data_IF_239854766555
#
_entry.id   IF_239854766555
#
_cell.length_a   1.000
_cell.length_b   1.000
_cell.length_c   1.000
_cell.angle_alpha   90.00
_cell.angle_beta   90.00
_cell.angle_gamma   90.00
#
_symmetry.space_group_name_H-M   'P 1'
#
loop_
_entity.id
_entity.type
_entity.pdbx_description
1 polymer ?
#
# COMPACT_ATOMS: atom_id res chain seq x y z
N UNK A 1 -34.98 35.90 7.17
CA UNK A 1 -36.32 35.45 7.13
C UNK A 1 -36.05 35.04 5.38
N UNK A 2 -35.80 33.45 5.45
CA UNK A 2 -36.81 33.13 4.41
C UNK A 2 -36.71 31.22 4.81
N UNK A 3 -37.82 30.85 4.85
CA UNK A 3 -38.16 29.50 4.95
C UNK A 3 -38.03 28.47 3.48
N UNK A 4 -38.05 26.98 4.45
CA UNK A 4 -38.28 25.60 4.03
C UNK A 4 -39.25 25.27 3.21
N UNK A 5 -39.22 24.06 2.66
CA UNK A 5 -39.91 22.83 2.96
C UNK A 5 -38.91 21.67 2.27
N UNK A 6 -38.57 21.16 3.36
CA UNK A 6 -38.05 19.48 3.12
C UNK A 6 -39.74 18.77 2.41
N UNK A 7 -39.27 17.27 2.07
CA UNK A 7 -40.46 16.37 1.70
C UNK A 7 -40.38 15.44 0.56
N UNK A 8 -39.76 13.97 0.84
CA UNK A 8 -40.64 13.23 1.17
C UNK A 8 -40.65 11.44 0.65
N UNK A 9 -40.88 10.70 1.91
CA UNK A 9 -41.08 9.68 1.57
C UNK A 9 -41.84 8.46 0.63
N UNK A 10 -41.71 7.57 0.58
CA UNK A 10 -42.61 7.18 -0.82
C UNK A 10 -41.85 5.09 -1.41
N UNK A 11 -42.17 4.68 -0.14
CA UNK A 11 -42.29 3.24 -0.76
C UNK A 11 -43.35 2.54 -1.44
N UNK A 12 -42.81 1.72 -2.26
CA UNK A 12 -43.84 0.60 -2.93
C UNK A 12 -42.95 -0.43 -3.62
N UNK A 13 -44.25 -1.31 -3.07
CA UNK A 13 -44.21 -2.91 -2.82
C UNK A 13 -44.68 -3.68 -4.21
N UNK A 14 -44.00 -4.91 -4.27
CA UNK A 14 -44.92 -6.30 -5.08
C UNK A 14 -44.11 -6.23 -6.72
N UNK A 15 -44.17 -7.18 -7.05
CA UNK A 15 -44.85 -8.85 -6.68
C UNK A 15 -44.94 -9.40 -8.03
N UNK A 16 -45.15 -10.59 -8.01
CA UNK A 16 -45.33 -11.83 -9.05
C UNK A 16 -44.73 -11.71 -10.61
N UNK A 17 -44.04 -12.97 -11.20
CA UNK A 17 -44.60 -13.71 -10.83
C UNK A 17 -43.98 -15.07 -12.11
N UNK A 18 -43.69 -16.12 -12.23
CA UNK A 18 -44.20 -17.55 -13.04
C UNK A 18 -43.59 -17.76 -14.22
N UNK A 19 -43.44 -19.17 -14.46
CA UNK A 19 -43.47 -19.88 -15.85
C UNK A 19 -43.02 -19.91 -16.96
N UNK A 20 -41.91 -21.13 -17.66
CA UNK A 20 -42.34 -22.15 -18.19
C UNK A 20 -41.29 -22.98 -18.70
N UNK A 21 -40.90 -23.85 -18.12
CA UNK A 21 -40.73 -25.28 -19.06
C UNK A 21 -40.18 -25.26 -20.34
N UNK A 22 -39.50 -26.54 -21.09
CA UNK A 22 -39.05 -27.92 -20.86
C UNK A 22 -37.98 -28.16 -21.68
N UNK A 23 -37.37 -29.05 -21.04
CA UNK A 23 -37.40 -30.74 -21.72
C UNK A 23 -35.63 -31.35 -22.07
N UNK A 24 -35.14 -31.89 -21.65
CA UNK A 24 -35.32 -33.61 -22.21
C UNK A 24 -34.28 -33.57 -22.59
N UNK A 25 -32.87 -34.54 -22.49
CA UNK A 25 -33.14 -35.69 -21.93
C UNK A 25 -31.99 -36.36 -22.90
N UNK A 26 -31.02 -37.75 -22.39
CA UNK A 26 -30.78 -38.77 -23.44
C UNK A 26 -29.40 -39.23 -23.27
N UNK A 27 -28.90 -39.71 -22.39
CA UNK A 27 -27.56 -40.67 -22.07
C UNK A 27 -27.80 -42.48 -23.44
N UNK A 28 -27.40 -42.77 -23.89
CA UNK A 28 -26.68 -44.35 -23.61
C UNK A 28 -25.25 -44.47 -24.28
N UNK A 29 -24.78 -45.65 -24.41
CA UNK A 29 -24.98 -46.77 -23.05
C UNK A 29 -23.77 -47.94 -23.78
N UNK A 30 -23.01 -48.72 -23.31
CA UNK A 30 -22.07 -49.64 -23.16
C UNK A 30 -22.36 -50.52 -24.59
N UNK A 31 -21.55 -50.96 -25.03
CA UNK A 31 -21.36 -51.99 -25.54
C UNK A 31 -19.47 -52.72 -25.81
N UNK A 32 -19.95 -54.63 -25.37
CA UNK A 32 -18.58 -55.12 -24.91
C UNK A 32 -18.44 -56.05 -26.01
N UNK A 33 -17.47 -56.48 -26.21
CA UNK A 33 -16.76 -58.33 -26.62
C UNK A 33 -15.57 -58.13 -27.13
N UNK A 34 -15.18 -59.85 -27.12
CA UNK A 34 -14.33 -60.16 -27.62
C UNK A 34 -12.40 -61.04 -27.35
N UNK A 35 -12.41 -62.27 -26.18
CA UNK A 35 -11.00 -62.17 -26.53
C UNK A 35 -10.42 -63.54 -27.63
N UNK A 36 -9.68 -64.12 -27.38
CA UNK A 36 -8.34 -64.04 -28.19
C UNK A 36 -7.98 -65.03 -29.46
N UNK A 37 -6.81 -64.76 -30.13
CA UNK A 37 -6.15 -66.00 -30.04
C UNK A 37 -4.59 -65.83 -30.17
N UNK A 38 -3.29 -66.18 -29.22
CA UNK A 38 -2.55 -67.15 -29.65
C UNK A 38 -1.37 -65.82 -30.43
N UNK A 39 -0.15 -66.09 -29.65
CA UNK A 39 1.11 -66.65 -30.18
C UNK A 39 2.26 -65.80 -30.82
N UNK A 40 3.59 -66.10 -30.23
CA UNK A 40 4.72 -65.70 -31.03
C UNK A 40 5.18 -63.99 -31.48
N UNK A 41 5.44 -63.57 -30.13
CA UNK A 41 6.37 -62.44 -30.52
C UNK A 41 7.54 -61.68 -28.97
N UNK A 42 7.62 -62.90 -28.30
CA UNK A 42 7.99 -62.07 -27.12
C UNK A 42 9.74 -62.10 -27.00
N UNK A 43 10.80 -62.09 -27.72
CA UNK A 43 12.17 -61.97 -27.57
C UNK A 43 12.59 -60.04 -28.25
N UNK A 44 11.08 -59.74 -29.32
CA UNK A 44 11.95 -58.39 -29.57
C UNK A 44 11.74 -57.31 -29.25
N UNK A 45 9.87 -57.61 -28.56
CA UNK A 45 9.64 -56.40 -27.38
C UNK A 45 10.41 -55.79 -26.52
N UNK A 46 10.88 -57.28 -25.73
CA UNK A 46 11.67 -56.90 -24.54
C UNK A 46 13.15 -55.90 -24.93
N UNK A 47 13.85 -56.51 -25.80
CA UNK A 47 15.02 -55.65 -26.75
C UNK A 47 14.32 -53.67 -26.73
N UNK A 48 13.30 -53.56 -27.38
CA UNK A 48 13.09 -52.34 -27.39
C UNK A 48 12.51 -51.66 -26.33
N UNK A 49 12.19 -52.35 -25.42
CA UNK A 49 11.60 -51.82 -24.28
C UNK A 49 12.98 -51.58 -23.09
N UNK A 50 13.84 -52.15 -23.16
CA UNK A 50 14.90 -51.82 -22.52
C UNK A 50 15.76 -50.84 -23.48
N UNK A 51 15.68 -50.73 -24.23
CA UNK A 51 16.52 -49.57 -25.19
C UNK A 51 15.53 -48.31 -25.26
N UNK A 52 14.13 -48.54 -24.94
CA UNK A 52 13.50 -47.39 -24.50
C UNK A 52 13.61 -46.79 -23.16
N UNK A 53 13.50 -47.88 -22.41
CA UNK A 53 13.94 -47.25 -21.08
C UNK A 53 15.59 -46.51 -20.71
N UNK A 54 16.26 -47.15 -21.38
CA UNK A 54 17.69 -46.41 -21.46
C UNK A 54 18.36 -45.15 -22.02
N UNK A 55 17.14 -45.01 -23.18
CA UNK A 55 16.75 -43.29 -23.75
C UNK A 55 16.12 -42.52 -22.74
N UNK A 56 15.41 -43.04 -22.02
CA UNK A 56 14.47 -42.60 -21.07
C UNK A 56 15.42 -41.91 -19.76
N UNK A 57 16.37 -43.28 -19.14
CA UNK A 57 17.64 -42.80 -18.02
C UNK A 57 18.52 -41.52 -18.76
N UNK A 58 19.12 -41.84 -20.35
CA UNK A 58 19.81 -40.83 -20.93
C UNK A 58 19.26 -39.33 -20.89
N UNK A 59 17.77 -39.20 -21.18
CA UNK A 59 16.84 -38.32 -20.83
C UNK A 59 16.57 -37.40 -19.31
N UNK A 60 16.60 -38.35 -18.65
CA UNK A 60 16.81 -37.89 -17.03
C UNK A 60 18.06 -37.75 -16.97
N UNK A 61 19.08 -37.85 -16.97
CA UNK A 61 20.73 -37.32 -16.64
C UNK A 61 21.33 -36.06 -17.28
N UNK A 62 20.64 -35.91 -18.58
CA UNK A 62 20.67 -34.53 -19.62
C UNK A 62 19.93 -33.34 -18.93
N UNK A 63 18.44 -33.55 -18.40
CA UNK A 63 18.25 -32.93 -17.45
C UNK A 63 18.68 -32.36 -16.33
N UNK A 64 19.09 -33.48 -15.30
CA UNK A 64 19.92 -33.25 -14.20
C UNK A 64 21.33 -32.31 -14.37
N UNK A 65 21.66 -32.35 -15.77
CA UNK A 65 23.11 -31.17 -16.15
C UNK A 65 22.89 -30.11 -16.80
N UNK A 66 21.30 -29.86 -16.63
CA UNK A 66 20.68 -28.22 -17.15
C UNK A 66 20.05 -27.88 -15.91
N UNK A 67 20.38 -28.68 -14.85
CA UNK A 67 19.58 -28.42 -13.66
C UNK A 67 20.35 -26.81 -12.48
N UNK A 68 22.05 -26.71 -13.45
CA UNK A 68 22.19 -26.09 -12.60
C UNK A 68 22.01 -24.54 -12.72
N UNK A 69 20.88 -24.08 -12.70
CA UNK A 69 20.19 -22.68 -12.51
C UNK A 69 20.01 -22.93 -10.97
N UNK A 70 20.95 -22.61 -10.11
CA UNK A 70 21.25 -22.42 -8.65
C UNK A 70 19.89 -21.38 -8.55
N UNK A 71 18.82 -21.18 -8.40
CA UNK A 71 17.77 -20.19 -7.90
C UNK A 71 19.01 -19.28 -6.77
N UNK A 72 19.44 -18.54 -7.40
CA UNK A 72 19.86 -17.51 -6.52
C UNK A 72 18.88 -16.64 -6.30
N UNK A 73 18.13 -17.21 -4.94
CA UNK A 73 17.15 -16.31 -4.15
C UNK A 73 17.24 -14.67 -4.57
N UNK A 74 16.35 -14.17 -5.07
CA UNK A 74 17.04 -12.89 -5.25
C UNK A 74 17.10 -12.06 -3.94
N UNK A 75 18.46 -11.57 -3.82
CA UNK A 75 19.04 -11.27 -2.67
C UNK A 75 17.98 -9.92 -2.38
N UNK A 76 17.14 -10.32 -1.60
CA UNK A 76 15.94 -8.95 -1.16
C UNK A 76 16.79 -8.19 -0.66
N UNK A 77 17.71 -7.78 -0.16
CA UNK A 77 18.63 -6.26 -0.03
C UNK A 77 19.54 -6.30 -1.14
N UNK A 78 18.91 -5.70 -2.57
CA UNK A 78 19.57 -4.62 -2.84
C UNK A 78 19.22 -3.91 -3.02
N UNK A 79 19.49 -2.46 -3.40
CA UNK A 79 19.25 -1.35 -3.20
C UNK A 79 17.69 -0.94 -3.79
N UNK A 80 18.13 -1.25 -5.33
CA UNK A 80 17.00 -1.06 -6.38
C UNK A 80 15.50 -1.66 -6.23
N UNK A 81 15.78 -3.19 -5.45
CA UNK A 81 14.66 -4.04 -4.99
C UNK A 81 13.67 -3.86 -3.83
N UNK A 82 14.56 -2.94 -3.22
CA UNK A 82 14.22 -2.51 -1.95
C UNK A 82 13.16 -1.08 -2.10
N UNK A 83 13.62 -0.05 -3.13
CA UNK A 83 13.05 0.75 -3.45
C UNK A 83 11.80 0.23 -4.07
N UNK A 84 11.96 -0.88 -5.52
CA UNK A 84 10.69 -1.16 -5.58
C UNK A 84 9.30 -1.68 -5.24
N UNK A 85 10.42 -2.00 -4.36
CA UNK A 85 8.85 -2.88 -2.82
C UNK A 85 8.62 -1.50 -2.59
N UNK A 86 9.28 -0.39 -1.63
CA UNK A 86 8.41 0.30 -0.89
C UNK A 86 7.50 1.29 -2.39
N UNK A 87 7.86 1.65 -3.42
CA UNK A 87 7.02 1.98 -4.29
C UNK A 87 5.38 1.18 -4.61
N UNK A 88 5.86 -0.44 -4.69
CA UNK A 88 4.90 -1.19 -4.93
C UNK A 88 3.98 -1.02 -3.95
N UNK A 89 4.48 -1.09 -2.42
CA UNK A 89 3.83 -1.30 -1.69
C UNK A 89 2.76 0.32 -1.41
N UNK A 90 3.35 1.53 -1.84
CA UNK A 90 2.78 2.88 -1.42
C UNK A 90 1.94 2.58 -2.61
N UNK A 91 2.07 1.82 -3.79
CA UNK A 91 0.67 1.91 -4.87
C UNK A 91 -0.36 0.98 -4.07
N UNK A 92 -0.31 -0.02 -3.66
CA UNK A 92 -0.82 -0.93 -3.19
C UNK A 92 -2.23 -0.07 -2.20
N UNK A 93 -1.35 0.87 -1.10
CA UNK A 93 -1.32 1.33 -0.28
C UNK A 93 -2.89 2.67 -0.52
N UNK A 94 -2.54 3.40 -1.93
CA UNK A 94 -3.40 4.40 -2.40
C UNK A 94 -4.24 3.31 -3.24
N UNK A 95 -4.71 1.81 -3.68
CA UNK A 95 -5.62 1.39 -4.00
C UNK A 95 -7.00 1.50 -2.87
N UNK A 96 -5.99 0.37 -2.26
CA UNK A 96 -6.66 0.43 -0.58
C UNK A 96 -7.56 1.24 -0.22
N UNK A 97 -6.80 2.71 -0.59
CA UNK A 97 -7.30 4.37 -0.36
C UNK A 97 -8.37 4.41 -1.05
N UNK A 98 -8.27 4.24 -2.08
CA UNK A 98 -9.41 4.46 -3.46
C UNK A 98 -10.79 3.36 -2.70
N UNK A 99 -10.34 2.18 -2.39
CA UNK A 99 -11.29 1.43 -2.47
C UNK A 99 -12.30 1.23 -1.00
N UNK A 100 -11.29 2.36 -0.01
CA UNK A 100 -11.97 2.86 1.03
C UNK A 100 -12.02 2.12 2.06
N UNK A 101 -10.85 1.33 2.12
CA UNK A 101 -9.77 0.20 2.93
C UNK A 101 -9.21 0.10 3.83
N UNK A 102 -9.34 1.73 4.46
CA UNK A 102 -8.70 2.28 5.01
C UNK A 102 -7.57 1.96 6.03
N UNK A 103 -8.14 0.73 6.93
CA UNK A 103 -7.14 -0.05 7.50
C UNK A 103 -6.24 -0.58 7.21
N UNK A 104 -6.67 -1.36 5.87
CA UNK A 104 -5.51 -2.12 4.68
C UNK A 104 -4.53 -1.21 4.44
N UNK A 105 -4.79 -0.19 4.00
CA UNK A 105 -4.38 1.34 3.45
C UNK A 105 -3.18 1.68 4.38
N UNK A 106 -3.28 2.10 5.84
CA UNK A 106 -2.25 2.28 6.81
C UNK A 106 -1.14 1.68 6.70
N UNK A 107 -1.29 -0.42 6.81
CA UNK A 107 -0.43 -1.03 6.95
C UNK A 107 0.24 -1.28 5.59
N UNK A 108 -0.39 -1.02 4.21
CA UNK A 108 1.02 -0.89 2.83
C UNK A 108 1.86 0.24 3.13
N UNK A 109 1.14 1.16 3.88
CA UNK A 109 2.32 2.71 3.61
C UNK A 109 2.90 2.49 4.81
N UNK A 110 2.63 1.80 5.83
CA UNK A 110 3.42 1.21 7.08
C UNK A 110 4.52 0.23 6.69
N UNK A 111 4.19 -0.66 5.31
CA UNK A 111 5.04 -1.33 5.18
C UNK A 111 6.19 -0.85 4.24
N UNK A 112 6.03 0.37 3.39
CA UNK A 112 6.00 1.05 2.24
C UNK A 112 7.59 1.83 3.29
N UNK A 113 7.18 2.66 4.35
CA UNK A 113 7.90 3.02 5.38
C UNK A 113 9.19 2.38 5.83
N UNK A 114 9.12 1.49 5.94
CA UNK A 114 9.63 0.34 6.67
C UNK A 114 10.67 0.10 5.60
N UNK A 115 10.59 -0.69 4.46
CA UNK A 115 11.58 -0.45 2.96
C UNK A 115 12.06 0.47 3.39
N UNK A 116 11.34 2.07 3.16
CA UNK A 116 12.30 2.88 3.25
C UNK A 116 13.36 3.51 4.08
N UNK A 117 12.80 3.09 5.08
CA UNK A 117 13.58 3.68 6.49
C UNK A 117 15.19 2.33 6.86
N UNK A 118 14.57 1.18 6.54
CA UNK A 118 15.39 -0.06 6.31
C UNK A 118 16.96 0.04 5.32
N UNK A 119 16.22 0.28 4.34
CA UNK A 119 17.34 1.19 3.38
C UNK A 119 18.47 2.29 3.39
N UNK A 120 18.06 3.31 4.17
CA UNK A 120 18.40 4.48 4.77
C UNK A 120 19.44 3.78 5.53
N UNK A 121 19.33 2.72 6.81
CA UNK A 121 20.07 2.06 7.52
C UNK A 121 21.18 1.47 6.50
N UNK A 122 21.32 0.92 6.08
CA UNK A 122 22.10 -0.12 4.84
C UNK A 122 23.06 0.63 4.32
N UNK A 123 22.19 1.89 4.16
CA UNK A 123 23.39 2.95 2.70
C UNK A 123 24.17 3.83 3.73
N UNK A 124 23.85 3.94 5.38
CA UNK A 124 24.82 4.65 6.23
C UNK A 124 24.72 5.88 5.19
N UNK A 125 25.03 6.77 6.81
CA UNK A 125 24.31 8.46 6.42
C UNK A 125 26.14 8.74 6.00
N UNK A 126 26.52 9.25 4.75
CA UNK A 126 27.76 9.55 4.61
C UNK A 126 28.59 10.93 5.33
N UNK A 127 27.79 11.30 6.05
CA UNK A 127 28.47 12.06 7.34
C UNK A 127 29.62 11.45 8.48
N UNK A 128 29.52 10.31 8.55
CA UNK A 128 30.15 9.51 9.77
C UNK A 128 31.54 9.01 9.21
N UNK A 129 32.36 9.84 8.38
CA UNK A 129 33.27 9.72 8.62
C UNK A 129 34.33 10.23 9.35
N UNK A 130 34.65 9.94 10.93
CA UNK A 130 35.58 9.89 11.45
C UNK A 130 35.69 8.96 12.52
N UNK A 131 36.29 7.35 12.00
CA UNK A 131 37.25 7.10 13.30
C UNK A 131 36.73 5.37 12.94
N UNK A 132 37.51 5.34 11.99
CA UNK A 132 38.65 3.78 11.68
C UNK A 132 38.36 2.60 11.60
N UNK A 133 39.18 1.66 10.84
CA UNK A 133 38.77 0.31 9.99
C UNK A 133 38.68 -0.80 10.78
N UNK A 134 38.38 -2.08 10.51
CA UNK A 134 39.14 -3.36 9.68
C UNK A 134 38.46 -4.21 9.17
N UNK A 135 37.92 -4.58 8.51
CA UNK A 135 37.85 -5.84 8.02
C UNK A 135 37.88 -6.34 6.30
N UNK A 136 39.47 -6.64 5.79
CA UNK A 136 39.70 -6.90 4.34
C UNK A 136 38.72 -7.99 3.95
N UNK A 137 37.73 -7.58 2.29
CA UNK A 137 37.82 -8.18 1.54
C UNK A 137 37.68 -7.53 0.28
N UNK A 138 38.28 -7.40 -0.74
CA UNK A 138 37.66 -7.06 -2.10
C UNK A 138 37.41 -8.09 -3.15
N UNK A 139 36.06 -7.84 -3.00
CA UNK A 139 35.31 -8.54 -4.10
C UNK A 139 33.54 -8.30 -4.85
N UNK A 140 33.82 -7.00 -5.39
CA UNK A 140 32.18 -7.20 -5.84
C UNK A 140 32.00 -5.36 -6.37
N UNK A 141 32.37 -5.29 -6.87
CA UNK A 141 32.25 -3.80 -7.85
C UNK A 141 31.17 -3.57 -8.35
N UNK A 142 30.03 -3.63 -8.45
CA UNK A 142 29.25 -3.02 -8.74
C UNK A 142 27.67 -2.88 -8.30
N UNK A 143 27.57 -1.74 -7.96
CA UNK A 143 26.10 -1.36 -7.33
C UNK A 143 25.57 -1.09 -5.73
N UNK A 144 26.66 -0.47 -4.99
CA UNK A 144 26.48 0.11 -4.09
C UNK A 144 25.92 1.42 -3.56
N UNK A 145 25.46 2.11 -4.53
CA UNK A 145 25.21 3.67 -4.84
C UNK A 145 23.57 3.58 -5.44
N UNK A 146 22.95 4.12 -4.66
CA UNK A 146 21.81 4.64 -5.47
C UNK A 146 21.99 5.34 -6.07
N UNK A 147 21.01 5.30 -7.42
CA UNK A 147 21.28 6.89 -7.71
C UNK A 147 20.80 7.89 -7.51
N UNK A 148 20.88 9.47 -7.54
CA UNK A 148 20.32 10.63 -6.90
C UNK A 148 18.56 10.83 -7.33
N UNK A 149 17.97 9.95 -8.68
CA UNK A 149 17.37 9.85 -8.66
C UNK A 149 15.88 8.66 -8.07
N UNK A 150 16.84 7.96 -7.89
CA UNK A 150 16.52 6.54 -6.76
C UNK A 150 15.98 7.30 -5.34
N UNK A 151 17.58 8.15 -4.98
CA UNK A 151 17.00 8.61 -3.41
C UNK A 151 16.09 9.57 -3.77
N UNK A 152 15.92 10.52 -4.43
CA UNK A 152 14.93 11.67 -4.60
C UNK A 152 13.26 10.81 -4.42
N UNK A 153 13.10 10.40 -5.65
CA UNK A 153 11.88 8.85 -5.44
C UNK A 153 11.54 8.53 -4.24
N UNK A 154 12.38 7.59 -3.39
CA UNK A 154 12.10 7.18 -2.29
C UNK A 154 11.65 8.45 -1.20
N UNK A 155 12.51 9.47 -0.74
CA UNK A 155 12.12 10.89 -0.39
C UNK A 155 10.71 10.95 -0.78
N UNK A 156 10.76 11.52 -1.95
CA UNK A 156 8.94 11.70 -2.34
C UNK A 156 7.87 11.00 -2.04
N UNK A 157 8.78 9.61 -2.24
CA UNK A 157 7.70 8.24 -1.44
C UNK A 157 7.38 8.41 0.02
N UNK A 158 8.09 9.03 0.49
CA UNK A 158 7.92 9.11 1.96
C UNK A 158 7.02 9.96 2.67
N UNK A 159 7.02 10.90 2.07
CA UNK A 159 6.19 12.15 2.12
C UNK A 159 4.96 11.81 1.70
N UNK A 160 4.40 10.82 0.56
CA UNK A 160 3.70 11.01 0.09
C UNK A 160 2.54 9.70 1.20
N UNK A 161 3.45 8.88 1.43
CA UNK A 161 3.21 7.75 2.54
C UNK A 161 2.69 8.55 4.00
N UNK A 162 3.29 9.59 4.01
CA UNK A 162 3.10 10.32 5.67
C UNK A 162 1.68 10.84 5.05
N UNK A 163 1.57 11.79 4.03
CA UNK A 163 0.38 12.52 3.59
C UNK A 163 -1.07 11.32 3.77
N UNK A 164 -0.31 10.57 3.12
CA UNK A 164 -1.72 8.90 2.91
C UNK A 164 -1.92 8.74 3.70
N UNK A 165 -0.90 8.49 4.99
CA UNK A 165 -1.30 7.87 6.31
C UNK A 165 -2.20 8.84 6.95
N UNK A 166 -2.13 10.09 7.24
CA UNK A 166 -2.43 11.28 7.75
C UNK A 166 -4.38 11.73 7.56
N UNK A 167 -4.19 10.84 6.11
CA UNK A 167 -5.63 10.75 5.16
C UNK A 167 -6.48 9.86 5.58
N UNK A 168 -5.72 8.84 5.59
CA UNK A 168 -6.39 7.89 6.20
C UNK A 168 -6.68 7.59 7.83
N UNK A 169 -6.31 7.77 8.61
CA UNK A 169 -6.52 7.96 9.87
C UNK A 169 -7.68 9.30 10.34
N UNK A 170 -7.59 10.18 9.33
CA UNK A 170 -8.87 11.37 9.64
C UNK A 170 -10.59 10.63 9.20
N UNK A 171 -9.98 9.15 8.49
CA UNK A 171 -11.50 8.37 8.09
C UNK A 171 -12.17 7.27 9.26
N UNK A 172 -11.12 7.18 10.01
CA UNK A 172 -11.05 6.46 11.11
C UNK A 172 -12.40 6.56 11.89
N UNK A 173 -13.00 5.28 12.61
CA UNK A 173 -14.01 6.03 13.26
C UNK A 173 -13.34 6.42 14.94
N UNK A 174 -12.51 5.89 15.28
CA UNK A 174 -11.74 6.50 16.33
C UNK A 174 -10.59 7.36 15.31
N UNK A 175 -10.38 8.61 15.46
CA UNK A 175 -9.56 9.62 15.08
C UNK A 175 -8.55 9.54 16.08
N UNK A 176 -7.80 9.02 15.33
CA UNK A 176 -5.87 9.64 16.61
C UNK A 176 -5.18 10.77 16.09
N UNK A 177 -5.92 12.19 16.26
CA UNK A 177 -5.33 13.39 16.29
C UNK A 177 -3.88 13.48 16.42
N UNK A 178 -2.88 13.05 17.60
CA UNK A 178 -1.80 12.89 17.92
C UNK A 178 -1.11 12.38 16.67
N UNK A 179 -1.52 11.28 15.75
CA UNK A 179 -0.19 11.07 15.36
C UNK A 179 -0.57 11.46 13.86
N UNK A 180 -1.97 11.96 13.42
CA UNK A 180 -2.00 12.43 11.90
C UNK A 180 -1.50 14.26 12.34
N UNK A 181 -1.41 14.84 13.45
CA UNK A 181 -0.32 15.96 13.64
C UNK A 181 1.39 15.49 13.51
N UNK A 182 1.52 14.26 14.21
CA UNK A 182 2.99 13.56 13.83
C UNK A 182 3.07 13.91 12.38
N UNK A 183 2.72 12.93 11.59
CA UNK A 183 2.81 12.53 10.42
C UNK A 183 2.79 14.02 9.20
N UNK A 184 1.85 14.76 9.72
CA UNK A 184 1.73 15.99 8.95
C UNK A 184 2.82 17.69 8.78
N UNK A 185 3.77 17.25 10.64
CA UNK A 185 4.88 17.88 10.97
C UNK A 185 6.05 17.17 9.77
N UNK A 186 5.95 15.88 9.93
CA UNK A 186 7.04 15.30 8.92
C UNK A 186 6.68 15.83 7.51
N UNK A 187 6.11 15.77 7.01
CA UNK A 187 5.84 15.86 5.40
C UNK A 187 6.23 18.19 5.44
N UNK A 188 5.27 18.52 6.63
CA UNK A 188 6.05 20.33 6.54
C UNK A 188 7.47 20.59 6.58
N UNK A 189 8.34 19.70 7.54
CA UNK A 189 9.63 19.98 8.14
C UNK A 189 10.43 19.67 6.17
N UNK A 190 9.91 19.15 5.39
CA UNK A 190 10.45 19.00 4.27
C UNK A 190 9.64 19.90 2.81
N UNK A 191 8.61 19.60 3.14
CA UNK A 191 7.52 20.72 2.48
C UNK A 191 6.69 21.76 2.98
N UNK A 192 7.32 22.95 3.45
CA UNK A 192 6.56 24.04 3.95
C UNK A 192 5.44 24.04 3.58
N UNK A 193 5.28 24.25 2.28
CA UNK A 193 3.91 25.03 1.38
C UNK A 193 3.16 23.79 1.10
N UNK A 194 3.03 22.61 1.81
CA UNK A 194 2.30 21.50 1.23
C UNK A 194 1.08 21.65 2.05
N UNK A 195 -0.19 21.94 1.10
CA UNK A 195 -1.73 22.45 1.57
C UNK A 195 -2.28 21.15 2.15
N UNK A 196 -2.29 19.74 1.88
CA UNK A 196 -2.84 19.03 2.36
C UNK A 196 -2.22 18.69 3.89
N UNK A 197 -0.71 18.80 3.96
CA UNK A 197 -0.31 18.84 5.41
C UNK A 197 -0.84 19.45 6.71
N UNK A 198 -0.64 21.13 5.64
CA UNK A 198 -1.17 22.09 6.38
C UNK A 198 -2.28 22.06 6.72
N UNK A 199 -3.12 21.94 5.99
CA UNK A 199 -4.82 21.88 6.20
C UNK A 199 -5.01 20.80 7.42
N UNK A 200 -4.65 19.57 7.33
CA UNK A 200 -4.59 18.43 8.46
C UNK A 200 -4.22 18.19 9.43
N UNK A 201 -2.89 19.40 9.57
CA UNK A 201 -2.31 19.76 10.92
C UNK A 201 -3.26 20.36 11.54
N UNK A 202 -3.81 21.63 10.82
CA UNK A 202 -4.89 22.64 11.60
C UNK A 202 -5.89 21.82 11.76
N UNK A 203 -6.05 20.46 11.18
CA UNK A 203 -7.76 19.92 11.58
C UNK A 203 -7.21 19.13 13.09
N UNK A 204 -6.19 18.77 12.76
CA UNK A 204 -5.51 17.90 14.48
C UNK A 204 -5.67 18.73 15.28
N UNK A 205 -4.77 19.62 15.38
CA UNK A 205 -4.40 20.66 16.19
C UNK A 205 -5.88 21.34 16.97
N UNK A 206 -6.60 21.51 15.88
CA UNK A 206 -8.16 22.00 16.51
C UNK A 206 -9.10 21.00 17.52
N UNK A 207 -8.97 19.79 16.98
CA UNK A 207 -9.78 18.39 18.16
C UNK A 207 -8.20 18.49 19.45
N UNK A 208 -7.43 18.45 19.12
CA UNK A 208 -6.12 18.68 20.31
C UNK A 208 -6.61 19.89 21.39
N UNK A 209 -7.40 20.75 20.97
CA UNK A 209 -7.52 21.77 21.70
C UNK A 209 -6.13 22.81 21.40
N UNK A 210 -5.64 22.47 20.99
CA UNK A 210 -4.14 24.04 20.89
C UNK A 210 -5.08 24.70 19.56
N UNK A 211 -5.79 25.72 20.04
CA UNK A 211 -6.60 26.84 18.92
C UNK A 211 -5.77 27.68 18.42
N UNK A 212 -4.79 27.97 19.06
CA UNK A 212 -3.37 28.90 18.53
C UNK A 212 -2.76 28.70 17.38
N UNK A 213 -2.47 27.36 17.62
CA UNK A 213 -1.25 26.34 16.40
C UNK A 213 -2.69 25.66 15.35
N UNK A 214 -3.49 25.63 15.92
CA UNK A 214 -4.59 25.39 14.64
C UNK A 214 -5.07 26.69 13.56
N UNK A 215 -5.41 27.78 14.31
CA UNK A 215 -5.33 28.98 13.59
C UNK A 215 -4.67 29.17 12.86
N UNK A 216 -2.68 29.22 13.38
CA UNK A 216 -1.48 29.73 12.63
C UNK A 216 -1.67 28.62 10.94
N UNK A 217 -1.75 26.96 11.21
CA UNK A 217 -1.55 26.02 9.81
C UNK A 217 -2.91 26.16 8.94
N UNK A 218 -4.17 26.74 9.94
CA UNK A 218 -5.55 26.63 8.67
C UNK A 218 -5.31 27.92 8.02
N UNK A 219 -4.68 29.37 8.40
CA UNK A 219 -4.53 30.00 7.74
C UNK A 219 -3.20 29.82 6.67
N UNK A 220 -2.32 29.62 7.09
CA UNK A 220 -1.57 28.80 5.56
C UNK A 220 -1.91 27.66 5.07
N UNK A 221 -2.40 27.07 5.15
CA UNK A 221 -3.61 26.41 4.10
C UNK A 221 -4.56 27.05 3.09
N UNK A 222 -4.94 28.24 3.98
CA UNK A 222 -5.80 29.40 3.46
C UNK A 222 -5.15 29.92 2.05
N UNK A 223 -4.13 30.58 2.20
CA UNK A 223 -2.89 31.37 1.81
C UNK A 223 -2.92 30.41 0.23
N UNK A 224 -2.68 28.93 0.50
CA UNK A 224 -2.62 28.53 -0.48
C UNK A 224 -3.56 27.89 -1.61
N UNK A 225 -5.05 27.64 -0.78
CA UNK A 225 -6.42 27.30 -1.48
C UNK A 225 -7.39 28.25 -0.77
N UNK A 226 -7.78 29.83 -1.10
CA UNK A 226 -8.45 30.51 -0.90
C UNK A 226 -10.11 30.56 -1.59
N UNK A 227 -10.60 29.62 -1.71
CA UNK A 227 -11.55 29.05 -1.72
C UNK A 227 -11.84 27.58 -1.33
N UNK A 228 -11.52 27.35 -0.59
CA UNK A 228 -11.46 26.26 0.19
C UNK A 228 -12.40 26.25 1.36
N UNK A 229 -13.82 25.85 0.77
CA UNK A 229 -14.45 25.68 2.31
C UNK A 229 -14.39 25.30 3.36
N UNK A 230 -13.98 24.23 3.77
CA UNK A 230 -13.81 23.29 4.60
C UNK A 230 -12.32 23.99 5.29
N UNK A 231 -11.59 24.58 4.84
CA UNK A 231 -10.37 25.93 5.41
C UNK A 231 -11.02 26.45 5.93
N UNK A 232 -11.72 27.52 5.06
CA UNK A 232 -12.63 28.79 5.64
C UNK A 232 -13.48 28.13 7.00
N UNK A 233 -13.95 27.32 6.94
CA UNK A 233 -14.85 26.39 8.15
C UNK A 233 -14.05 26.64 9.45
N UNK A 234 -13.12 25.29 9.15
CA UNK A 234 -12.19 25.45 10.39
C UNK A 234 -11.73 26.68 11.13
N UNK A 235 -11.45 27.73 10.06
CA UNK A 235 -10.83 28.86 10.97
C UNK A 235 -12.13 29.57 11.65
N UNK A 236 -12.71 30.06 11.14
CA UNK A 236 -14.13 30.33 12.06
C UNK A 236 -14.57 29.79 12.96
N UNK A 237 -14.60 28.31 12.56
CA UNK A 237 -14.33 27.17 14.15
C UNK A 237 -13.61 27.53 14.64
N UNK A 238 -12.45 27.31 14.82
CA UNK A 238 -11.46 27.66 16.18
C UNK A 238 -11.57 28.98 16.16
N UNK A 239 -11.68 30.41 15.38
CA UNK A 239 -11.81 31.64 15.93
C UNK A 239 -12.72 31.65 17.25
N UNK A 240 -14.15 31.05 16.88
CA UNK A 240 -14.97 31.21 17.77
C UNK A 240 -14.57 30.35 18.87
N UNK A 241 -14.17 29.14 18.89
CA UNK A 241 -13.01 28.32 20.44
C UNK A 241 -12.38 29.48 21.37
N UNK A 242 -11.37 29.73 20.48
CA UNK A 242 -10.76 30.79 21.23
C UNK A 242 -11.27 31.75 21.31
N UNK A 243 -12.36 32.71 21.05
CA UNK A 243 -13.12 33.76 21.66
C UNK A 243 -13.66 33.25 22.98
N UNK A 244 -13.94 31.92 23.06
CA UNK A 244 -14.84 31.52 24.25
C UNK A 244 -13.84 30.89 25.14
N UNK A 245 -12.62 30.76 24.56
CA UNK A 245 -11.94 30.33 26.30
C UNK A 245 -11.53 31.63 26.67
N UNK A 246 -11.36 32.58 25.84
CA UNK A 246 -10.83 34.16 26.26
C UNK A 246 -11.67 34.36 27.26
N UNK A 247 -13.05 34.55 26.88
CA UNK A 247 -14.00 34.44 27.44
C UNK A 247 -14.29 33.92 29.21
N UNK A 248 -13.87 32.95 28.70
CA UNK A 248 -14.20 31.68 30.23
C UNK A 248 -12.87 32.17 31.52
N UNK A 249 -11.48 32.15 30.94
CA UNK A 249 -10.05 32.96 31.75
C UNK A 249 -11.02 34.18 32.13
N UNK A 250 -11.28 35.00 31.53
CA UNK A 250 -11.56 36.47 31.79
C UNK A 250 -12.69 36.23 33.34
N UNK A 251 -13.49 35.39 33.42
CA UNK A 251 -14.55 35.23 34.47
C UNK A 251 -14.23 34.04 35.39
N UNK A 252 -12.91 33.41 35.49
CA UNK A 252 -12.94 32.58 36.31
C UNK A 252 -11.40 33.32 37.12
N UNK A 253 -10.90 34.67 36.39
CA UNK A 253 -9.95 35.70 37.14
C UNK A 253 -10.58 36.70 37.50
N UNK A 254 -11.94 36.79 38.24
CA UNK A 254 -12.49 37.76 38.28
C UNK A 254 -13.12 37.29 39.64
#
# INVERSE_FOLDING_TARGET
>A
MSVIPAGHDGRVDGGRGSLTDSGGGGSPKLQQCAQPPNSSSSRTKDARYQQQQQQQQQQLQQQRHHGGSMWKQPSHNEPADVVRRALDFKCQGTQCYKDKKYREAIGKYHRALLEIKGLCRVLGDPDTSSKSPSSLLPTISKSTTLTDEQKGAMENAELECYNSLAACLLQMELVNYERVKEYCLKVLHKEGKNFKALYRSGVAYYHLGDFQKALHYLKESHKQEPSDTNVIRYIQLTEMKIRRNAQREKKEAT
#
